data_IF_359682915651
#
_entry.id   IF_359682915651
#
_cell.length_a   1.000
_cell.length_b   1.000
_cell.length_c   1.000
_cell.angle_alpha   90.00
_cell.angle_beta   90.00
_cell.angle_gamma   90.00
#
_symmetry.space_group_name_H-M   'P 1'
#
loop_
_entity.id
_entity.type
_entity.pdbx_description
1 polymer ?
#
# COMPACT_ATOMS: atom_id res chain seq x y z
N UNK A 1 -52.77 13.31 106.72
CA UNK A 1 -51.21 12.81 106.12
C UNK A 1 -51.45 11.83 104.86
N UNK A 2 -52.85 11.21 104.27
CA UNK A 2 -53.18 10.82 103.16
C UNK A 2 -53.36 10.55 101.76
N UNK A 3 -53.16 11.84 101.78
CA UNK A 3 -52.84 12.59 100.29
C UNK A 3 -52.00 12.17 98.96
N UNK A 4 -50.83 12.49 100.41
CA UNK A 4 -49.54 12.88 99.56
C UNK A 4 -48.53 11.43 99.40
N UNK A 5 -49.11 10.43 99.82
CA UNK A 5 -48.49 8.99 99.76
C UNK A 5 -48.90 8.37 98.25
N UNK A 6 -50.40 8.62 97.87
CA UNK A 6 -51.33 8.50 97.04
C UNK A 6 -50.44 8.92 95.70
N UNK A 7 -50.71 10.30 95.47
CA UNK A 7 -49.24 10.71 94.63
C UNK A 7 -48.21 10.54 94.54
N UNK A 8 -47.37 10.08 95.30
CA UNK A 8 -45.87 9.31 95.63
C UNK A 8 -45.95 7.95 94.63
N UNK A 9 -46.55 7.29 95.11
CA UNK A 9 -47.27 6.25 94.74
C UNK A 9 -47.49 5.97 93.15
N UNK A 10 -48.43 6.45 92.43
CA UNK A 10 -49.06 6.77 91.46
C UNK A 10 -48.09 7.42 90.22
N UNK A 11 -47.25 8.05 90.84
CA UNK A 11 -45.92 8.39 89.69
C UNK A 11 -44.91 7.73 89.94
N UNK A 12 -44.44 6.75 90.77
CA UNK A 12 -43.76 5.68 90.12
C UNK A 12 -43.91 4.55 89.41
N UNK A 13 -45.37 3.76 89.72
CA UNK A 13 -45.97 3.56 88.79
C UNK A 13 -45.72 3.55 87.21
N UNK A 14 -46.41 4.96 87.43
CA UNK A 14 -46.54 5.89 86.10
C UNK A 14 -44.97 5.28 85.20
N UNK A 15 -43.72 5.90 86.01
CA UNK A 15 -43.15 6.43 85.77
C UNK A 15 -42.46 4.75 85.20
N UNK A 16 -42.06 3.81 86.12
CA UNK A 16 -41.75 2.23 85.57
C UNK A 16 -42.76 2.10 84.68
N UNK A 17 -43.97 2.02 84.03
CA UNK A 17 -44.69 1.46 82.85
C UNK A 17 -44.47 2.82 81.78
N UNK A 18 -44.01 3.20 82.23
CA UNK A 18 -43.70 3.91 80.40
C UNK A 18 -41.95 3.84 80.50
N UNK A 19 -41.04 3.74 81.32
CA UNK A 19 -39.68 3.48 81.20
C UNK A 19 -39.79 1.60 80.43
N UNK A 20 -40.58 0.84 81.41
CA UNK A 20 -40.89 -0.48 80.86
C UNK A 20 -41.09 -0.48 79.43
N UNK A 21 -42.33 0.25 78.88
CA UNK A 21 -42.91 0.71 77.71
C UNK A 21 -41.99 0.97 76.56
N UNK A 22 -41.07 2.22 77.00
CA UNK A 22 -40.27 2.46 75.98
C UNK A 22 -39.00 1.45 75.68
N UNK A 23 -38.33 0.58 76.50
CA UNK A 23 -37.26 -0.36 76.83
C UNK A 23 -38.04 -1.71 75.75
N UNK A 24 -39.28 -1.73 76.05
CA UNK A 24 -39.68 -3.04 75.56
C UNK A 24 -39.82 -2.81 73.99
N UNK A 25 -40.23 -1.70 73.71
CA UNK A 25 -40.73 -1.12 72.62
C UNK A 25 -39.26 -1.28 71.66
N UNK A 26 -38.10 -0.30 72.19
CA UNK A 26 -37.09 -0.46 71.49
C UNK A 26 -36.47 -1.14 71.17
N UNK A 27 -36.26 -2.42 72.65
CA UNK A 27 -36.31 -3.80 71.95
C UNK A 27 -36.72 -4.42 71.30
N UNK A 28 -38.32 -4.22 70.90
CA UNK A 28 -38.83 -4.75 69.83
C UNK A 28 -38.37 -4.36 68.43
N UNK A 29 -38.29 -3.15 68.47
CA UNK A 29 -37.65 -2.45 67.18
C UNK A 29 -36.69 -2.93 66.69
N UNK A 30 -35.31 -2.94 67.37
CA UNK A 30 -33.83 -3.35 67.06
C UNK A 30 -33.94 -5.36 66.88
N UNK A 31 -34.80 -5.95 67.61
CA UNK A 31 -34.98 -7.16 67.26
C UNK A 31 -35.45 -7.54 65.68
N UNK A 32 -36.82 -6.37 65.37
CA UNK A 32 -37.06 -6.62 64.11
C UNK A 32 -36.27 -6.47 63.24
N UNK A 33 -35.77 -5.27 63.47
CA UNK A 33 -34.27 -4.52 62.12
C UNK A 33 -33.33 -5.39 62.11
N UNK A 34 -33.08 -6.65 62.76
CA UNK A 34 -31.63 -7.22 62.49
C UNK A 34 -32.51 -8.63 62.24
N UNK A 35 -33.60 -8.57 61.40
CA UNK A 35 -33.86 -10.18 60.91
C UNK A 35 -34.40 -10.00 59.94
N UNK A 36 -34.86 -8.83 59.25
CA UNK A 36 -35.18 -8.61 58.03
C UNK A 36 -34.35 -8.47 57.23
N UNK A 37 -34.26 -9.22 56.62
CA UNK A 37 -33.01 -9.76 55.15
C UNK A 37 -33.71 -8.99 53.67
N UNK A 38 -34.53 -8.38 54.01
CA UNK A 38 -35.67 -7.94 53.28
C UNK A 38 -35.96 -6.04 53.13
N UNK A 39 -35.50 -4.79 53.48
CA UNK A 39 -36.14 -3.81 53.77
C UNK A 39 -37.47 -3.14 52.89
N UNK A 40 -36.99 -3.79 51.85
CA UNK A 40 -38.43 -2.83 50.60
C UNK A 40 -38.13 -3.70 49.43
N UNK A 41 -39.50 -3.90 48.73
CA UNK A 41 -39.36 -4.41 47.48
C UNK A 41 -39.61 -3.51 46.36
N UNK A 42 -39.27 -2.13 46.67
CA UNK A 42 -40.16 -0.94 45.73
C UNK A 42 -38.85 0.64 46.88
N UNK A 43 -37.82 0.91 46.38
CA UNK A 43 -37.03 1.74 47.88
C UNK A 43 -37.29 3.07 46.95
N UNK A 44 -38.24 4.02 46.97
CA UNK A 44 -37.57 5.44 46.46
C UNK A 44 -37.76 6.60 47.56
N UNK A 45 -36.36 7.12 47.02
CA UNK A 45 -35.86 7.85 48.10
C UNK A 45 -35.83 8.96 47.58
N UNK A 46 -35.49 10.08 48.15
CA UNK A 46 -36.17 11.64 47.67
C UNK A 46 -34.47 11.87 47.56
N UNK A 47 -33.58 10.97 47.73
CA UNK A 47 -31.93 11.77 47.31
C UNK A 47 -31.68 10.05 47.33
N UNK A 48 -29.65 9.95 47.46
CA UNK A 48 -28.92 9.25 46.70
C UNK A 48 -29.20 8.37 47.81
N UNK A 49 -29.29 6.58 47.12
CA UNK A 49 -29.19 5.50 47.87
C UNK A 49 -27.34 5.01 47.49
N UNK A 50 -26.63 4.52 48.78
CA UNK A 50 -25.43 4.56 48.81
C UNK A 50 -25.81 2.98 49.28
N UNK A 51 -24.74 2.01 48.77
CA UNK A 51 -24.63 0.78 49.44
C UNK A 51 -23.04 0.40 49.32
N UNK A 52 -23.04 0.22 50.62
CA UNK A 52 -21.73 -0.22 51.24
C UNK A 52 -21.45 -1.72 50.93
N UNK A 53 -21.02 -2.14 50.11
CA UNK A 53 -20.63 -3.01 49.30
C UNK A 53 -21.04 -3.92 48.00
N UNK A 54 -20.77 -4.98 48.03
CA UNK A 54 -20.99 -5.70 46.30
C UNK A 54 -23.27 -5.32 46.91
N UNK A 55 -23.75 -4.82 45.35
CA UNK A 55 -25.05 -4.71 44.73
C UNK A 55 -25.21 -5.68 43.98
N UNK A 56 -25.76 -6.98 44.25
CA UNK A 56 -26.43 -7.75 43.53
C UNK A 56 -28.03 -7.79 42.79
N UNK A 57 -28.03 -7.38 41.57
CA UNK A 57 -28.97 -7.15 40.60
C UNK A 57 -29.45 -8.81 40.09
N UNK A 58 -30.69 -9.42 40.61
CA UNK A 58 -30.66 -11.31 40.30
C UNK A 58 -31.14 -10.68 38.78
N UNK A 59 -31.79 -9.56 38.54
CA UNK A 59 -32.63 -9.55 37.23
C UNK A 59 -31.83 -8.46 35.92
N UNK A 60 -32.84 -7.70 35.60
CA UNK A 60 -32.34 -6.76 34.92
C UNK A 60 -32.13 -5.04 35.77
N UNK A 61 -31.67 -4.38 36.06
CA UNK A 61 -31.43 -2.75 36.16
C UNK A 61 -31.91 -2.14 35.23
N UNK A 62 -32.67 -1.71 35.33
CA UNK A 62 -33.38 -0.57 34.21
C UNK A 62 -33.15 0.85 35.15
N UNK A 63 -32.57 1.98 34.48
CA UNK A 63 -32.25 3.23 34.45
C UNK A 63 -33.05 4.07 33.84
N UNK A 64 -33.78 4.72 34.37
CA UNK A 64 -34.30 5.73 33.59
C UNK A 64 -34.20 7.21 33.42
N UNK A 65 -32.82 7.48 33.94
CA UNK A 65 -32.01 8.72 34.16
C UNK A 65 -31.13 9.30 32.85
N UNK A 66 -30.75 10.20 33.13
CA UNK A 66 -29.67 9.89 31.50
C UNK A 66 -28.46 9.44 31.65
N UNK A 67 -28.03 8.68 32.55
CA UNK A 67 -26.55 8.29 32.63
C UNK A 67 -26.27 7.25 33.46
N UNK A 68 -25.85 6.18 33.37
CA UNK A 68 -25.01 4.78 34.39
C UNK A 68 -23.52 5.02 34.25
N UNK A 69 -23.68 5.47 35.81
CA UNK A 69 -21.94 6.13 35.60
C UNK A 69 -21.45 4.47 36.42
N UNK A 70 -20.67 4.34 36.22
CA UNK A 70 -19.85 2.43 36.49
C UNK A 70 -18.35 2.92 37.13
N UNK A 71 -18.19 3.16 38.16
CA UNK A 71 -16.71 3.54 38.58
C UNK A 71 -16.43 4.83 38.49
N UNK A 72 -16.23 5.75 39.71
CA UNK A 72 -15.11 6.86 39.61
C UNK A 72 -14.04 7.00 40.16
N UNK A 73 -13.30 6.18 40.69
CA UNK A 73 -12.17 5.72 41.05
C UNK A 73 -11.02 4.93 39.84
N UNK A 74 -9.83 5.00 40.86
CA UNK A 74 -8.75 4.12 39.44
C UNK A 74 -8.65 3.10 39.80
N UNK A 75 -9.62 2.35 40.39
CA UNK A 75 -9.89 0.97 40.54
C UNK A 75 -10.15 0.31 39.14
N UNK A 76 -10.03 -1.19 39.03
CA UNK A 76 -10.70 -1.11 37.29
C UNK A 76 -12.38 -1.77 37.80
N UNK A 77 -13.47 -0.82 37.17
CA UNK A 77 -14.49 -1.69 36.89
C UNK A 77 -14.81 -2.58 35.74
N UNK A 78 -14.99 -3.75 36.34
CA UNK A 78 -15.21 -4.77 35.18
C UNK A 78 -16.91 -4.89 34.69
N UNK A 79 -17.78 -4.52 33.92
CA UNK A 79 -18.80 -4.70 33.08
C UNK A 79 -18.48 -6.24 32.31
N UNK A 80 -18.50 -7.40 33.24
CA UNK A 80 -18.27 -8.61 32.46
C UNK A 80 -19.85 -9.76 32.51
N UNK A 81 -20.54 -9.30 31.20
CA UNK A 81 -21.50 -10.04 31.14
C UNK A 81 -20.98 -12.02 30.97
N UNK A 82 -21.52 -12.30 32.23
CA UNK A 82 -21.74 -13.90 32.59
C UNK A 82 -22.02 -14.65 31.16
N UNK A 83 -21.64 -15.40 30.48
CA UNK A 83 -21.76 -16.49 29.43
C UNK A 83 -22.38 -16.43 27.87
N UNK A 84 -23.35 -15.86 27.56
CA UNK A 84 -23.05 -15.67 26.02
C UNK A 84 -23.93 -14.45 25.28
N UNK A 85 -23.77 -13.37 25.95
CA UNK A 85 -24.52 -12.15 24.82
C UNK A 85 -23.79 -10.61 24.92
N UNK A 86 -23.34 -10.10 24.22
CA UNK A 86 -22.51 -8.65 24.34
C UNK A 86 -22.87 -7.96 24.94
N UNK A 87 -22.45 -6.71 25.87
CA UNK A 87 -23.19 -5.07 25.73
C UNK A 87 -23.33 -4.39 24.38
N UNK A 88 -24.77 -4.36 24.32
CA UNK A 88 -25.61 -3.31 23.16
C UNK A 88 -25.84 -2.63 23.81
N UNK A 89 -25.16 -1.75 22.79
CA UNK A 89 -25.87 0.17 22.90
C UNK A 89 -26.37 0.58 21.40
N UNK A 90 -28.07 1.26 22.00
CA UNK A 90 -28.75 1.59 21.19
C UNK A 90 -28.48 2.55 20.51
N UNK A 91 -27.19 3.72 20.81
CA UNK A 91 -26.23 4.62 20.06
C UNK A 91 -25.33 4.69 20.15
N UNK A 92 -24.39 5.86 20.06
CA UNK A 92 -23.17 5.81 19.98
C UNK A 92 -22.52 5.49 21.67
N UNK A 93 -21.17 5.21 21.19
CA UNK A 93 -20.25 4.86 22.49
C UNK A 93 -19.07 6.29 22.53
N UNK A 94 -19.86 7.19 22.98
CA UNK A 94 -18.60 8.31 23.28
C UNK A 94 -17.43 7.88 24.63
N UNK A 95 -16.20 7.74 24.00
CA UNK A 95 -15.26 7.38 25.34
C UNK A 95 -14.72 9.07 25.55
N UNK A 96 -15.02 9.83 26.07
CA UNK A 96 -13.78 10.75 26.94
C UNK A 96 -12.40 10.60 27.66
N UNK A 97 -11.90 9.15 27.26
CA UNK A 97 -10.66 8.58 27.85
C UNK A 97 -9.55 8.45 27.02
N UNK A 98 -9.10 7.03 27.14
CA UNK A 98 -7.91 6.69 26.37
C UNK A 98 -8.44 5.95 25.37
N UNK A 99 -9.13 5.19 25.80
CA UNK A 99 -8.72 4.22 24.01
C UNK A 99 -10.84 2.83 24.58
N UNK A 100 -10.90 2.47 23.56
CA UNK A 100 -11.76 1.55 23.65
C UNK A 100 -11.23 0.05 23.25
N UNK A 101 -10.60 -0.76 24.07
CA UNK A 101 -10.16 -1.85 23.56
C UNK A 101 -10.90 -3.16 23.62
N UNK A 102 -10.85 -3.80 21.89
CA UNK A 102 -11.55 -4.96 21.77
C UNK A 102 -10.39 -6.01 21.91
N UNK A 103 -10.86 -7.09 23.06
CA UNK A 103 -10.00 -8.06 22.08
C UNK A 103 -9.26 -8.03 22.73
N UNK A 104 -8.36 -7.90 24.09
CA UNK A 104 -7.02 -8.31 24.60
C UNK A 104 -6.21 -9.69 25.06
N UNK A 105 -6.90 -10.73 24.30
CA UNK A 105 -7.02 -11.93 24.55
C UNK A 105 -6.77 -12.92 23.22
N UNK A 106 -6.12 -14.07 23.22
CA UNK A 106 -5.86 -14.91 22.16
C UNK A 106 -7.42 -15.40 20.76
N UNK A 107 -8.31 -14.35 21.43
CA UNK A 107 -9.13 -14.99 20.67
C UNK A 107 -9.45 -14.53 19.81
N UNK A 108 -10.00 -14.22 18.38
CA UNK A 108 -10.97 -13.61 17.73
C UNK A 108 -11.55 -12.33 17.97
N UNK A 109 -11.88 -10.98 17.98
CA UNK A 109 -12.28 -10.19 18.36
C UNK A 109 -12.59 -9.13 17.40
N UNK A 110 -13.68 -9.33 16.94
CA UNK A 110 -14.57 -8.67 15.57
C UNK A 110 -14.87 -7.29 16.11
N UNK A 111 -14.57 -5.66 15.26
CA UNK A 111 -15.25 -4.69 15.67
C UNK A 111 -16.11 -4.71 14.48
N UNK A 112 -17.37 -4.56 14.25
CA UNK A 112 -18.14 -4.74 12.99
C UNK A 112 -18.64 -3.53 12.65
N UNK A 113 -18.73 -2.49 11.74
CA UNK A 113 -18.93 -1.54 11.75
C UNK A 113 -20.66 -2.00 10.50
N UNK A 114 -21.92 -1.62 11.19
CA UNK A 114 -23.27 -1.99 10.93
C UNK A 114 -24.49 -1.26 9.82
N UNK A 115 -23.39 0.03 9.57
CA UNK A 115 -23.53 0.57 8.59
C UNK A 115 -22.81 1.49 7.88
N UNK A 116 -21.83 1.11 6.86
CA UNK A 116 -20.71 1.33 5.48
C UNK A 116 -19.88 2.25 5.84
N UNK A 117 -19.16 2.41 7.56
CA UNK A 117 -17.79 2.38 7.05
C UNK A 117 -17.10 2.70 8.91
N UNK A 118 -15.52 2.33 9.06
CA UNK A 118 -15.33 2.32 10.14
C UNK A 118 -14.60 3.70 10.47
N UNK A 119 -14.38 4.45 10.96
CA UNK A 119 -13.83 5.99 10.92
C UNK A 119 -12.78 6.13 11.91
N UNK A 120 -11.71 6.80 11.30
CA UNK A 120 -9.89 6.66 12.40
C UNK A 120 -10.16 8.34 11.84
N UNK A 121 -9.70 8.98 12.62
CA UNK A 121 -9.34 10.39 12.66
C UNK A 121 -8.04 10.40 12.32
N UNK A 122 -7.31 9.80 12.87
CA UNK A 122 -5.66 10.30 12.52
C UNK A 122 -5.23 9.18 12.07
N UNK A 123 -4.93 7.77 12.82
CA UNK A 123 -3.85 6.84 12.42
C UNK A 123 -4.55 5.11 12.47
N UNK A 124 -4.46 4.86 11.84
CA UNK A 124 -4.63 3.54 11.49
C UNK A 124 -3.43 2.52 11.80
N UNK A 125 -3.22 1.92 13.01
CA UNK A 125 -1.85 1.29 13.23
C UNK A 125 -2.08 -0.37 12.92
N UNK A 126 -1.02 -1.15 12.11
CA UNK A 126 -1.15 -2.56 12.54
C UNK A 126 0.32 -3.18 12.74
N UNK A 127 0.10 -4.05 13.77
CA UNK A 127 1.54 -4.21 14.25
C UNK A 127 1.29 -5.85 13.98
N UNK A 128 2.24 -6.02 12.76
CA UNK A 128 2.64 -7.59 12.90
C UNK A 128 1.99 -8.45 12.39
N UNK A 129 0.59 -8.17 11.97
CA UNK A 129 -0.43 -8.48 10.95
C UNK A 129 -0.34 -8.36 9.43
N UNK A 130 -1.67 -9.07 8.86
CA UNK A 130 -1.98 -8.69 8.04
C UNK A 130 -3.58 -7.41 7.52
N UNK A 131 -3.16 -6.50 6.90
CA UNK A 131 -4.81 -5.85 6.39
C UNK A 131 -5.38 -6.56 4.92
N UNK A 132 -6.16 -7.01 5.30
CA UNK A 132 -7.14 -7.45 4.07
C UNK A 132 -8.22 -6.42 3.70
N UNK A 133 -8.24 -5.62 2.71
CA UNK A 133 -8.57 -4.40 2.16
C UNK A 133 -9.77 -4.92 0.96
N UNK A 134 -11.16 -5.23 1.02
CA UNK A 134 -12.17 -5.65 0.18
C UNK A 134 -12.10 -7.27 0.25
N UNK A 135 -12.99 -8.00 0.00
CA UNK A 135 -13.31 -9.42 -0.15
C UNK A 135 -14.29 -9.51 -1.13
N UNK A 136 -14.96 -8.75 -1.84
CA UNK A 136 -15.94 -8.71 -2.83
C UNK A 136 -16.16 -7.64 -4.25
N UNK A 137 -16.71 -7.52 -4.52
CA UNK A 137 -17.40 -6.81 -5.76
C UNK A 137 -16.92 -5.36 -5.96
N UNK A 138 -16.42 -4.80 -4.84
CA UNK A 138 -16.20 -3.33 -4.64
C UNK A 138 -14.68 -2.87 -4.71
N UNK A 139 -14.73 -1.32 -5.03
CA UNK A 139 -13.33 -0.91 -5.48
C UNK A 139 -12.37 -0.45 -4.11
N UNK A 140 -11.43 -1.02 -3.63
CA UNK A 140 -10.71 -0.98 -2.52
C UNK A 140 -9.80 0.69 -3.18
N UNK A 141 -9.77 1.74 -2.82
CA UNK A 141 -9.10 2.88 -2.61
C UNK A 141 -8.44 3.41 -1.64
N UNK A 142 -7.22 3.41 -1.82
CA UNK A 142 -6.05 4.06 -0.46
C UNK A 142 -5.74 4.99 -0.90
N UNK A 143 -6.21 6.31 -0.98
CA UNK A 143 -5.41 8.12 -0.84
C UNK A 143 -5.48 8.46 0.58
N UNK A 144 -4.35 9.00 0.19
CA UNK A 144 -3.82 10.46 1.47
C UNK A 144 -4.28 11.63 0.88
N UNK A 145 -4.22 12.47 1.72
CA UNK A 145 -4.76 13.96 1.02
C UNK A 145 -3.86 14.45 0.24
N UNK A 146 -2.75 14.54 0.70
CA UNK A 146 -0.85 14.53 -0.22
C UNK A 146 -1.21 13.26 -1.25
N UNK A 147 -2.33 12.32 -1.70
CA UNK A 147 -1.75 11.46 -2.88
C UNK A 147 -0.63 10.47 -2.47
N UNK A 148 -0.09 10.19 -1.52
CA UNK A 148 1.25 9.41 -1.39
C UNK A 148 0.89 8.23 -0.65
N UNK A 149 1.04 7.18 -1.48
CA UNK A 149 1.47 6.07 -0.25
C UNK A 149 2.81 5.61 -0.42
N UNK A 150 2.73 5.08 0.38
CA UNK A 150 4.34 4.70 0.87
C UNK A 150 4.52 3.23 1.05
N UNK A 151 5.22 2.35 0.86
CA UNK A 151 5.74 1.02 0.98
C UNK A 151 7.26 0.76 1.48
N UNK A 152 7.51 1.05 2.45
CA UNK A 152 8.63 1.38 3.04
C UNK A 152 9.22 -0.50 3.62
N UNK A 153 10.60 -1.05 3.37
CA UNK A 153 11.07 -1.65 4.13
C UNK A 153 12.71 -1.60 4.39
N UNK A 154 12.98 -1.52 5.59
CA UNK A 154 14.37 -1.25 6.00
C UNK A 154 15.70 -2.62 4.64
N UNK A 155 14.99 -3.98 4.21
CA UNK A 155 15.88 -4.62 3.25
C UNK A 155 15.22 -5.32 2.54
N UNK A 156 14.90 -4.96 0.98
CA UNK A 156 14.27 -5.61 -0.05
C UNK A 156 15.06 -5.98 -1.13
N UNK A 157 14.68 -6.65 -2.31
CA UNK A 157 14.67 -7.41 -3.54
C UNK A 157 13.92 -6.80 -4.52
N UNK A 158 12.48 -7.51 -4.11
CA UNK A 158 11.43 -6.94 -4.32
C UNK A 158 10.37 -6.85 -3.68
N UNK A 159 8.99 -5.58 -3.38
CA UNK A 159 8.46 -5.67 -2.43
C UNK A 159 6.78 -5.82 -2.47
N UNK A 160 6.57 -5.33 -4.17
CA UNK A 160 5.48 -5.32 -4.51
C UNK A 160 5.06 -5.78 -5.83
N UNK A 161 4.57 -6.73 -5.70
CA UNK A 161 3.81 -7.77 -6.73
C UNK A 161 2.67 -7.68 -7.57
N UNK A 162 1.80 -7.03 -8.14
CA UNK A 162 0.94 -6.80 -8.99
C UNK A 162 0.45 -8.42 -9.53
N UNK A 163 -0.47 -9.24 -9.41
CA UNK A 163 -1.13 -9.94 -10.07
C UNK A 163 -2.46 -9.20 -10.36
N UNK A 164 -2.63 -8.87 -12.12
CA UNK A 164 -3.52 -8.42 -12.41
C UNK A 164 -4.59 -9.96 -12.90
N UNK A 165 -5.34 -10.25 -12.40
CA UNK A 165 -5.89 -11.62 -12.72
C UNK A 165 -7.57 -11.15 -12.79
N UNK A 166 -7.50 -11.60 -14.18
CA UNK A 166 -8.92 -11.76 -15.15
C UNK A 166 -9.17 -9.97 -15.12
N UNK A 167 -8.40 -8.80 -15.45
CA UNK A 167 -8.81 -7.64 -15.96
C UNK A 167 -8.20 -7.55 -17.35
N UNK A 168 -9.53 -6.84 -17.70
CA UNK A 168 -9.59 -6.17 -18.92
C UNK A 168 -8.39 -5.25 -19.41
N UNK A 169 -8.11 -4.40 -18.64
CA UNK A 169 -7.15 -3.31 -18.91
C UNK A 169 -5.82 -3.74 -18.29
N UNK A 170 -4.43 -3.15 -18.95
CA UNK A 170 -3.35 -3.41 -18.16
C UNK A 170 -2.71 -3.88 -16.96
N UNK A 171 -2.11 -4.54 -16.76
CA UNK A 171 -1.47 -5.09 -15.54
C UNK A 171 -1.04 -4.42 -14.41
N UNK A 172 0.08 -3.16 -15.46
CA UNK A 172 0.42 -2.34 -14.32
C UNK A 172 0.69 -0.95 -15.23
N UNK A 173 0.59 0.28 -14.55
CA UNK A 173 1.05 1.51 -15.83
C UNK A 173 1.39 2.43 -14.63
N UNK A 174 2.33 2.87 -15.01
CA UNK A 174 2.91 4.08 -15.01
C UNK A 174 2.54 5.55 -15.65
N UNK A 175 1.54 6.65 -15.60
CA UNK A 175 1.87 8.05 -16.27
C UNK A 175 0.46 8.53 -15.30
N UNK A 176 -0.13 9.38 -16.55
CA UNK A 176 -1.64 10.16 -15.98
C UNK A 176 -2.71 10.29 -17.03
N UNK A 177 -3.64 10.69 -16.16
CA UNK A 177 -5.00 10.45 -17.66
C UNK A 177 -4.86 10.72 -18.89
N UNK A 178 -3.57 11.26 -19.22
CA UNK A 178 -3.37 12.11 -20.81
C UNK A 178 -2.21 10.79 -20.90
N UNK A 179 -1.60 10.56 -20.34
CA UNK A 179 0.20 10.08 -20.70
C UNK A 179 0.34 8.58 -20.38
N UNK A 180 1.22 7.54 -21.03
CA UNK A 180 1.37 6.60 -20.42
C UNK A 180 2.98 6.68 -20.44
N UNK A 181 4.03 6.57 -19.66
CA UNK A 181 5.06 6.45 -19.45
C UNK A 181 6.00 5.16 -19.11
N UNK A 182 5.32 3.92 -18.53
CA UNK A 182 5.29 2.73 -18.42
C UNK A 182 4.13 1.75 -18.41
N UNK A 183 4.06 0.98 -19.20
CA UNK A 183 2.96 -0.03 -18.86
C UNK A 183 3.23 -1.81 -19.23
N UNK A 184 2.68 -2.09 -18.83
CA UNK A 184 2.28 -4.11 -18.83
C UNK A 184 1.27 -4.14 -19.08
N UNK A 185 1.08 -4.93 -20.29
CA UNK A 185 -0.22 -5.41 -20.65
C UNK A 185 -0.72 -6.40 -20.41
N UNK A 186 -1.76 -6.78 -20.18
CA UNK A 186 -2.48 -7.85 -19.96
C UNK A 186 -2.00 -9.47 -21.18
N UNK A 187 -1.63 -8.87 -21.75
CA UNK A 187 -0.30 -9.62 -22.88
C UNK A 187 1.00 -10.24 -22.69
N UNK A 188 1.41 -9.33 -21.23
CA UNK A 188 2.36 -9.67 -20.74
C UNK A 188 3.52 -8.75 -21.55
N UNK A 189 2.97 -7.86 -22.47
CA UNK A 189 3.92 -6.66 -23.24
C UNK A 189 4.37 -5.74 -22.40
N UNK A 190 5.44 -5.52 -22.69
CA UNK A 190 6.16 -4.06 -22.00
C UNK A 190 6.37 -2.55 -22.66
N UNK A 191 6.08 -1.69 -22.50
CA UNK A 191 5.41 -0.61 -23.08
C UNK A 191 6.27 0.46 -22.28
N UNK A 192 7.45 0.84 -22.77
CA UNK A 192 8.02 2.54 -22.73
C UNK A 192 7.40 3.54 -23.79
N UNK A 193 6.70 4.79 -23.04
CA UNK A 193 6.08 5.67 -23.80
C UNK A 193 5.23 5.07 -24.69
N UNK A 194 4.82 4.53 -24.72
CA UNK A 194 3.26 3.69 -25.43
C UNK A 194 2.18 2.73 -24.77
N UNK A 195 1.29 3.18 -25.44
CA UNK A 195 0.01 2.74 -24.99
C UNK A 195 -0.41 0.85 -25.50
N UNK A 196 0.56 0.86 -26.61
CA UNK A 196 0.11 -0.19 -27.76
C UNK A 196 1.73 -0.85 -27.94
N UNK A 197 2.33 -1.40 -26.96
CA UNK A 197 3.68 -2.09 -27.55
C UNK A 197 3.29 -3.12 -28.21
N UNK A 198 3.67 -3.41 -29.35
CA UNK A 198 3.51 -4.57 -30.81
C UNK A 198 4.34 -5.64 -30.36
N UNK A 199 5.14 -5.37 -29.80
CA UNK A 199 6.34 -7.02 -28.93
C UNK A 199 6.56 -6.78 -27.81
N UNK A 200 6.61 -7.99 -27.30
CA UNK A 200 7.31 -8.18 -25.55
C UNK A 200 8.07 -7.10 -25.05
N UNK A 201 8.92 -6.00 -25.44
CA UNK A 201 9.34 -5.10 -25.33
C UNK A 201 9.41 -3.86 -26.57
N UNK A 202 8.26 -2.61 -26.68
CA UNK A 202 8.37 -1.86 -27.20
C UNK A 202 8.79 -0.61 -26.38
N UNK A 203 9.73 0.18 -27.33
CA UNK A 203 9.87 1.44 -26.68
C UNK A 203 9.26 2.53 -28.15
N UNK A 204 8.74 3.80 -27.86
CA UNK A 204 8.24 4.41 -28.42
C UNK A 204 8.95 5.91 -28.64
N UNK A 205 9.73 6.61 -29.49
CA UNK A 205 10.58 7.45 -29.55
C UNK A 205 11.57 7.46 -29.44
N UNK A 206 12.86 8.68 -28.96
CA UNK A 206 14.18 8.14 -29.25
C UNK A 206 15.00 7.70 -27.79
N UNK A 207 15.74 6.63 -27.74
CA UNK A 207 16.18 6.23 -26.75
C UNK A 207 17.85 6.16 -26.89
N UNK A 208 18.59 6.93 -25.72
CA UNK A 208 19.86 6.65 -25.84
C UNK A 208 20.17 5.82 -25.01
N UNK A 209 21.02 4.85 -25.14
CA UNK A 209 21.96 3.58 -24.11
C UNK A 209 23.29 4.12 -23.66
N UNK A 210 23.53 5.17 -22.81
CA UNK A 210 24.99 5.66 -22.19
C UNK A 210 26.07 4.47 -22.21
N UNK A 211 25.54 3.13 -21.90
CA UNK A 211 26.10 1.57 -21.53
C UNK A 211 25.86 0.92 -22.22
N UNK A 212 25.25 1.15 -23.34
CA UNK A 212 25.21 -0.02 -24.35
C UNK A 212 23.95 -0.97 -24.31
N UNK A 213 23.43 -1.50 -25.54
CA UNK A 213 22.20 -2.37 -25.34
C UNK A 213 22.85 -4.12 -25.79
N UNK A 214 22.64 -5.11 -25.04
CA UNK A 214 22.98 -6.39 -25.43
C UNK A 214 21.31 -6.99 -26.40
N UNK A 215 21.80 -6.79 -27.59
CA UNK A 215 20.86 -7.37 -28.58
C UNK A 215 20.48 -8.76 -29.16
N UNK A 216 20.61 -10.07 -27.67
CA UNK A 216 20.75 -11.20 -27.78
C UNK A 216 21.43 -11.79 -26.61
N UNK A 217 21.69 -13.22 -26.32
CA UNK A 217 22.53 -13.68 -25.42
C UNK A 217 24.24 -13.21 -25.62
N UNK A 218 24.98 -13.69 -24.49
CA UNK A 218 26.53 -13.21 -24.53
C UNK A 218 27.54 -12.25 -26.12
N UNK A 219 26.57 -10.90 -26.25
CA UNK A 219 27.24 -9.85 -26.44
C UNK A 219 27.93 -8.89 -25.84
N UNK A 220 28.95 -8.06 -26.88
CA UNK A 220 29.00 -7.30 -26.37
C UNK A 220 28.00 -6.32 -26.75
N UNK A 221 27.48 -5.33 -25.81
CA UNK A 221 26.75 -4.43 -25.85
C UNK A 221 26.44 -3.18 -27.01
N UNK A 222 25.51 -3.19 -28.05
CA UNK A 222 25.55 -2.01 -29.00
C UNK A 222 25.24 -0.90 -28.49
N UNK A 223 25.51 0.27 -28.25
CA UNK A 223 25.90 1.61 -27.51
C UNK A 223 25.48 2.47 -29.22
N UNK A 224 25.36 2.02 -29.87
CA UNK A 224 24.51 2.90 -31.40
C UNK A 224 24.60 1.90 -32.50
N UNK A 225 23.64 2.17 -33.15
CA UNK A 225 23.34 2.48 -34.51
C UNK A 225 23.29 3.01 -35.62
N UNK A 226 24.58 3.15 -36.36
CA UNK A 226 24.48 4.87 -37.06
C UNK A 226 23.64 4.38 -38.69
N UNK A 227 23.19 4.95 -39.58
CA UNK A 227 23.20 4.81 -41.03
C UNK A 227 23.47 5.92 -41.67
N UNK A 228 23.97 5.91 -42.75
CA UNK A 228 24.00 7.03 -43.76
C UNK A 228 24.67 6.39 -44.95
N UNK A 229 25.01 7.82 -45.73
CA UNK A 229 25.83 7.73 -46.86
C UNK A 229 27.43 8.11 -46.75
N UNK A 230 28.30 8.03 -47.66
CA UNK A 230 29.44 8.04 -48.27
C UNK A 230 29.84 8.33 -49.35
N UNK A 231 30.89 9.31 -49.96
CA UNK A 231 30.91 9.16 -51.28
C UNK A 231 32.44 8.37 -51.52
N UNK A 232 32.34 7.73 -52.75
CA UNK A 232 33.33 6.16 -53.15
C UNK A 232 33.79 7.38 -54.64
N UNK A 233 34.96 7.80 -54.54
CA UNK A 233 35.57 8.13 -55.40
C UNK A 233 36.78 7.46 -55.88
N UNK A 234 37.23 6.40 -56.07
CA UNK A 234 38.08 5.74 -56.30
C UNK A 234 38.94 6.17 -57.83
N UNK A 235 40.38 5.86 -57.76
CA UNK A 235 41.22 6.10 -58.87
C UNK A 235 41.06 4.90 -59.75
N UNK A 236 42.11 4.58 -60.83
CA UNK A 236 41.74 3.13 -61.45
C UNK A 236 42.71 2.19 -61.29
N UNK A 237 41.78 1.15 -61.09
CA UNK A 237 41.76 -0.14 -60.27
C UNK A 237 42.69 -1.17 -61.39
N UNK A 238 44.18 -1.50 -60.99
CA UNK A 238 44.66 -2.41 -61.99
C UNK A 238 44.45 -4.02 -62.07
N UNK A 239 44.69 -4.15 -62.92
CA UNK A 239 43.74 -5.64 -63.40
C UNK A 239 44.41 -6.80 -62.00
N UNK A 240 43.82 -7.73 -61.79
CA UNK A 240 44.57 -8.52 -60.87
C UNK A 240 44.53 -8.03 -60.09
N UNK A 241 44.39 -6.66 -59.36
CA UNK A 241 44.97 -6.04 -57.88
C UNK A 241 43.52 -5.33 -57.24
N UNK A 242 43.81 -5.87 -56.07
CA UNK A 242 43.01 -4.67 -55.09
C UNK A 242 43.34 -3.33 -54.74
N UNK A 243 42.11 -2.72 -54.84
CA UNK A 243 42.40 -0.50 -54.37
C UNK A 243 41.73 -0.66 -53.30
N UNK A 244 42.35 -0.51 -51.75
CA UNK A 244 42.12 0.71 -51.05
C UNK A 244 41.77 1.85 -51.08
N UNK A 245 40.49 2.28 -50.80
CA UNK A 245 40.31 3.82 -50.86
C UNK A 245 39.35 4.48 -50.09
N UNK A 246 39.36 5.67 -49.52
CA UNK A 246 38.31 5.97 -48.86
C UNK A 246 36.61 6.69 -49.16
N UNK A 247 36.30 5.88 -48.93
CA UNK A 247 34.73 6.47 -48.64
C UNK A 247 34.81 7.66 -48.01
N UNK A 248 34.23 9.00 -48.31
CA UNK A 248 34.57 10.03 -47.44
C UNK A 248 33.00 10.40 -47.60
N UNK A 249 32.89 11.33 -46.43
CA UNK A 249 31.46 11.87 -45.58
C UNK A 249 31.08 11.08 -45.06
N UNK A 250 31.33 9.89 -44.64
CA UNK A 250 30.55 8.84 -43.71
C UNK A 250 30.53 9.61 -42.47
N UNK A 251 29.48 10.48 -42.07
CA UNK A 251 29.54 11.71 -41.02
C UNK A 251 28.66 10.55 -39.66
N UNK A 252 30.01 10.95 -38.87
CA UNK A 252 29.48 10.71 -37.36
C UNK A 252 30.35 8.86 -37.21
N UNK A 253 30.57 8.58 -38.06
CA UNK A 253 31.92 7.11 -38.01
C UNK A 253 33.20 7.70 -37.55
N UNK A 254 33.29 6.78 -36.40
CA UNK A 254 34.68 7.02 -35.64
C UNK A 254 35.68 5.60 -35.85
N UNK A 255 36.75 5.92 -35.53
CA UNK A 255 37.63 4.63 -36.11
C UNK A 255 37.57 3.16 -35.02
N UNK A 256 36.72 3.33 -33.84
CA UNK A 256 36.04 2.27 -33.32
C UNK A 256 35.08 1.45 -33.61
N UNK A 257 34.29 2.22 -34.60
CA UNK A 257 33.06 1.55 -35.12
C UNK A 257 33.44 0.43 -35.85
N UNK A 258 32.11 -0.75 -35.84
CA UNK A 258 32.64 -1.95 -36.71
C UNK A 258 30.89 -1.43 -38.40
N UNK A 259 31.60 -1.03 -39.34
CA UNK A 259 31.07 -0.76 -40.64
C UNK A 259 30.18 -2.16 -41.04
N UNK A 260 28.95 -1.97 -42.14
CA UNK A 260 28.66 -2.61 -42.76
C UNK A 260 28.49 -1.62 -43.93
N UNK A 261 28.99 -2.21 -45.79
CA UNK A 261 28.65 -0.84 -46.52
C UNK A 261 28.22 -1.94 -47.25
N UNK A 262 27.14 -1.38 -48.26
CA UNK A 262 26.56 -1.48 -49.62
C UNK A 262 26.90 -0.70 -50.70
N UNK A 263 27.54 -1.31 -51.91
CA UNK A 263 27.67 -0.22 -52.96
C UNK A 263 26.40 -0.46 -54.12
N UNK A 264 26.40 0.65 -54.28
CA UNK A 264 25.17 0.97 -55.23
C UNK A 264 25.31 -0.10 -56.73
N UNK A 265 26.47 0.43 -57.12
CA UNK A 265 26.86 -0.36 -58.26
C UNK A 265 28.07 -0.28 -58.73
N UNK A 266 28.70 -1.08 -58.98
CA UNK A 266 30.39 -1.64 -59.68
C UNK A 266 30.18 -1.52 -60.73
N UNK A 267 31.34 -1.22 -61.26
CA UNK A 267 31.65 -1.73 -63.16
C UNK A 267 31.77 -2.89 -63.29
N UNK A 268 31.90 -3.64 -64.05
CA UNK A 268 31.81 -5.21 -64.60
C UNK A 268 33.06 -5.54 -64.15
N UNK A 269 33.25 -6.34 -63.53
CA UNK A 269 34.94 -7.24 -63.67
C UNK A 269 35.58 -6.57 -61.90
N UNK A 270 34.68 -5.15 -61.28
CA UNK A 270 35.34 -5.08 -59.63
C UNK A 270 34.03 -5.98 -59.00
N UNK A 271 34.72 -6.24 -57.74
CA UNK A 271 34.33 -7.02 -56.58
C UNK A 271 34.66 -6.35 -55.41
N UNK A 272 33.85 -5.83 -54.56
CA UNK A 272 34.17 -5.44 -53.24
C UNK A 272 34.32 -6.31 -52.10
N UNK A 273 35.58 -6.51 -51.83
CA UNK A 273 35.91 -7.47 -50.81
C UNK A 273 36.05 -6.90 -49.18
N UNK A 274 35.91 -5.53 -48.83
CA UNK A 274 35.85 -4.97 -47.31
C UNK A 274 35.82 -3.87 -46.58
N UNK A 275 35.59 -3.49 -45.76
CA UNK A 275 35.19 -2.15 -45.61
C UNK A 275 36.00 -2.05 -43.88
N UNK A 276 36.29 -0.76 -43.61
CA UNK A 276 36.70 -0.50 -41.99
C UNK A 276 37.00 0.83 -41.75
N UNK A 277 36.40 1.39 -41.00
CA UNK A 277 36.25 2.46 -40.24
C UNK A 277 38.28 3.09 -40.56
N UNK A 278 38.69 3.72 -40.63
CA UNK A 278 40.11 4.12 -40.55
C UNK A 278 40.70 5.20 -39.61
N UNK A 279 38.98 6.30 -39.95
CA UNK A 279 39.39 7.69 -39.25
C UNK A 279 38.10 8.10 -38.95
N UNK A 280 38.17 9.04 -38.31
CA UNK A 280 36.89 9.93 -37.92
C UNK A 280 36.31 10.19 -39.82
N UNK A 281 34.97 9.96 -39.51
CA UNK A 281 33.87 10.57 -40.75
C UNK A 281 34.38 9.90 -42.37
N UNK A 282 35.12 8.52 -42.06
CA UNK A 282 36.48 8.24 -43.04
C UNK A 282 35.81 6.46 -43.16
N UNK A 283 35.53 6.05 -43.83
CA UNK A 283 34.98 4.09 -44.16
C UNK A 283 36.30 4.10 -45.46
N UNK A 284 37.36 3.24 -44.81
CA UNK A 284 38.33 2.54 -46.31
C UNK A 284 37.76 1.56 -46.54
N UNK A 285 37.10 1.51 -48.20
CA UNK A 285 36.78 0.37 -49.15
C UNK A 285 37.80 -0.26 -49.87
N UNK A 286 37.58 -1.58 -50.10
CA UNK A 286 38.43 -2.26 -50.59
C UNK A 286 38.10 -3.33 -52.30
N UNK A 287 38.21 -2.81 -52.99
CA UNK A 287 37.53 -3.51 -54.59
C UNK A 287 38.63 -4.05 -55.19
N UNK A 288 38.25 -5.30 -55.74
CA UNK A 288 39.35 -5.71 -56.25
C UNK A 288 39.14 -6.37 -57.90
N UNK A 289 39.67 -5.38 -58.61
CA UNK A 289 39.96 -6.01 -60.63
C UNK A 289 39.66 -7.38 -60.79
N UNK A 290 38.89 -7.96 -61.10
CA UNK A 290 39.08 -9.72 -61.48
C UNK A 290 39.16 -9.74 -62.71
N UNK A 291 38.86 -8.70 -63.59
CA UNK A 291 39.44 -9.08 -65.18
C UNK A 291 40.99 -9.19 -65.32
N UNK A 292 41.39 -10.45 -65.62
CA UNK A 292 42.56 -10.27 -66.86
C UNK A 292 43.29 -9.66 -67.66
N UNK A 293 42.64 -8.34 -68.29
CA UNK A 293 42.71 -7.44 -68.93
C UNK A 293 42.60 -6.11 -68.75
N UNK A 294 42.72 -4.85 -68.80
CA UNK A 294 42.37 -3.64 -68.98
C UNK A 294 42.11 -3.06 -67.50
N UNK A 295 42.99 -2.16 -66.87
CA UNK A 295 42.35 -1.76 -65.49
C UNK A 295 40.77 -0.65 -65.94
N UNK A 296 40.07 -0.90 -64.63
CA UNK A 296 38.71 -0.55 -64.36
C UNK A 296 38.77 0.99 -63.76
N UNK A 297 38.20 2.60 -64.29
CA UNK A 297 38.06 3.23 -63.12
C UNK A 297 36.63 3.49 -63.10
N UNK A 298 36.29 3.35 -61.85
CA UNK A 298 35.29 3.21 -61.54
C UNK A 298 34.24 4.80 -61.67
N UNK A 299 33.26 5.10 -61.68
CA UNK A 299 32.50 6.19 -61.52
C UNK A 299 32.44 6.74 -59.83
N UNK A 300 32.53 7.68 -59.59
CA UNK A 300 32.46 8.08 -58.21
C UNK A 300 31.06 8.05 -58.17
N UNK A 301 30.44 7.63 -56.96
CA UNK A 301 29.54 6.93 -56.47
C UNK A 301 29.06 7.26 -54.99
N UNK A 302 27.56 7.76 -54.52
CA UNK A 302 27.32 7.20 -53.50
C UNK A 302 26.86 5.93 -52.39
N UNK A 303 27.69 5.25 -51.50
CA UNK A 303 27.26 3.89 -50.96
C UNK A 303 27.05 4.45 -49.82
N UNK A 304 25.84 3.50 -49.70
CA UNK A 304 25.68 3.28 -47.90
C UNK A 304 26.16 2.38 -46.96
N UNK A 305 25.71 2.94 -45.58
CA UNK A 305 26.68 2.18 -45.05
C UNK A 305 25.90 2.18 -43.61
N UNK A 306 26.00 1.20 -42.56
CA UNK A 306 25.74 0.75 -41.20
C UNK A 306 27.01 1.00 -40.22
N UNK A 307 27.14 1.75 -39.14
CA UNK A 307 28.23 1.68 -38.11
C UNK A 307 27.43 1.34 -36.67
N UNK A 308 27.75 0.59 -36.53
CA UNK A 308 28.03 -0.24 -34.81
C UNK A 308 28.76 0.47 -33.90
N UNK A 309 28.08 1.26 -33.02
CA UNK A 309 29.56 1.38 -32.08
C UNK A 309 29.25 0.89 -30.46
#
# INVERSE_FOLDING_TARGET
MSKIFVVLRTNREMFFSVVFSVIATALLVVGVTDAATTISTNINTGGTITVTGAAHFQDDAYIYGRELRVGTGSATTTLSALSTTAIGFDTDIDLYGRELRVGTGSATSTLTALSTSLGLDTDFDIYGATLNLGTGSATTTITSAGGFLGVATTTPWALFSVNPDQVSGPGFVVGSSTKTDLIVTNAGLVGIGSTTPFVALGVTGTTTSSRGAIVGIDGSPVNQIRFGVCTYNPGAVVTTSGLSTNCTSAKGVTQTDKVFVTPQQLELGLIFTGASSTADNIIQVTVVNATTTGGITPASREWYWMAIK
#
